data_IF_640491614240
#
_entry.id   IF_640491614240
#
_cell.length_a   1.000
_cell.length_b   1.000
_cell.length_c   1.000
_cell.angle_alpha   90.00
_cell.angle_beta   90.00
_cell.angle_gamma   90.00
#
_symmetry.space_group_name_H-M   'P 1'
#
loop_
_entity.id
_entity.type
_entity.pdbx_description
1 polymer ?
#
# COMPACT_ATOMS: atom_id res chain seq x y z
N UNK A 1 -10.62 46.25 -42.73
CA UNK A 1 -10.12 45.54 -42.10
C UNK A 1 -11.22 45.26 -40.56
N UNK A 2 -12.54 44.30 -40.71
CA UNK A 2 -13.06 44.58 -39.20
C UNK A 2 -13.42 42.25 -39.55
N UNK A 3 -12.35 42.13 -38.40
CA UNK A 3 -12.78 41.11 -37.65
C UNK A 3 -14.43 40.92 -36.74
N UNK A 4 -15.40 40.44 -37.74
CA UNK A 4 -16.50 39.97 -37.19
C UNK A 4 -16.29 38.58 -36.06
N UNK A 5 -16.35 38.96 -35.04
CA UNK A 5 -16.05 37.89 -34.11
C UNK A 5 -17.35 37.22 -34.20
N UNK A 6 -17.53 36.03 -34.44
CA UNK A 6 -18.86 34.98 -34.51
C UNK A 6 -18.97 35.07 -32.99
N UNK A 7 -20.67 35.45 -32.88
CA UNK A 7 -21.11 35.17 -31.41
C UNK A 7 -21.33 34.02 -31.28
N UNK A 8 -20.92 33.10 -30.41
CA UNK A 8 -20.97 31.58 -29.83
C UNK A 8 -22.33 31.83 -29.13
N UNK A 9 -23.26 30.62 -29.71
CA UNK A 9 -24.86 30.23 -29.61
C UNK A 9 -24.63 29.81 -27.91
N UNK A 10 -25.85 30.51 -27.45
CA UNK A 10 -26.22 29.96 -25.85
C UNK A 10 -26.26 29.26 -25.56
N UNK A 11 -26.19 27.78 -25.88
CA UNK A 11 -26.12 26.78 -26.18
C UNK A 11 -25.26 26.45 -25.27
N UNK A 12 -24.14 27.15 -26.54
CA UNK A 12 -22.42 26.36 -26.33
C UNK A 12 -22.26 27.10 -24.92
N UNK A 13 -22.65 28.22 -25.01
CA UNK A 13 -21.93 28.90 -23.52
C UNK A 13 -22.47 28.17 -22.43
N UNK A 14 -23.83 27.80 -22.72
CA UNK A 14 -24.31 27.16 -21.40
C UNK A 14 -23.35 25.59 -21.00
N UNK A 15 -23.06 25.21 -22.14
CA UNK A 15 -22.40 23.53 -21.94
C UNK A 15 -20.94 24.16 -21.45
N UNK A 16 -20.63 24.76 -21.93
CA UNK A 16 -18.79 25.50 -21.59
C UNK A 16 -18.89 26.00 -20.01
N UNK A 17 -19.80 26.41 -19.53
CA UNK A 17 -20.22 26.96 -18.13
C UNK A 17 -19.88 26.05 -16.97
N UNK A 18 -21.13 24.32 -17.70
CA UNK A 18 -21.26 23.60 -16.76
C UNK A 18 -19.82 22.03 -17.18
N UNK A 19 -19.07 22.65 -18.17
CA UNK A 19 -18.28 21.84 -18.31
C UNK A 19 -17.15 22.11 -17.51
N UNK A 20 -16.71 23.71 -17.29
CA UNK A 20 -15.57 24.41 -16.39
C UNK A 20 -16.24 24.49 -14.97
N UNK A 21 -17.41 24.36 -14.86
CA UNK A 21 -17.82 24.28 -13.34
C UNK A 21 -17.48 22.58 -13.05
N UNK A 22 -17.66 21.61 -13.60
CA UNK A 22 -17.68 20.63 -13.50
C UNK A 22 -16.06 20.36 -13.08
N UNK A 23 -15.32 20.48 -14.32
CA UNK A 23 -13.73 20.17 -13.81
C UNK A 23 -13.37 20.96 -12.49
N UNK A 24 -14.12 22.03 -12.16
CA UNK A 24 -12.96 22.95 -10.87
C UNK A 24 -13.82 22.29 -9.89
N UNK A 25 -15.11 21.71 -9.76
CA UNK A 25 -15.57 20.49 -8.79
C UNK A 25 -14.71 19.75 -8.53
N UNK A 26 -13.92 18.94 -9.28
CA UNK A 26 -12.99 17.83 -9.99
C UNK A 26 -11.76 18.42 -9.40
N UNK A 27 -11.34 19.17 -9.93
CA UNK A 27 -9.65 19.95 -8.59
C UNK A 27 -9.79 20.22 -7.81
N UNK A 28 -10.94 21.10 -6.76
CA UNK A 28 -11.15 21.48 -5.64
C UNK A 28 -11.48 20.02 -4.64
N UNK A 29 -11.95 18.51 -5.88
CA UNK A 29 -11.64 17.65 -4.96
C UNK A 29 -10.45 16.46 -5.30
N UNK A 30 -9.36 17.07 -5.93
CA UNK A 30 -8.50 16.41 -6.17
C UNK A 30 -7.04 17.01 -5.59
N UNK A 31 -7.13 17.44 -4.36
CA UNK A 31 -6.19 18.25 -4.43
C UNK A 31 -4.83 17.49 -3.69
N UNK A 32 -4.67 15.84 -4.03
CA UNK A 32 -3.30 15.80 -4.23
C UNK A 32 -3.46 14.37 -5.18
N UNK A 33 -2.34 13.49 -5.49
CA UNK A 33 -2.55 11.99 -6.29
C UNK A 33 -3.34 11.49 -5.91
N UNK A 34 -3.67 11.06 -4.62
CA UNK A 34 -4.60 10.14 -4.11
C UNK A 34 -5.79 10.43 -4.21
N UNK A 35 -6.39 11.76 -3.91
CA UNK A 35 -7.55 12.16 -4.31
C UNK A 35 -8.16 12.43 -5.74
N UNK A 36 -7.05 12.48 -6.44
CA UNK A 36 -7.26 12.80 -7.71
C UNK A 36 -7.78 11.12 -8.16
N UNK A 37 -7.05 9.81 -7.94
CA UNK A 37 -7.44 8.84 -8.17
C UNK A 37 -8.43 7.98 -7.36
N UNK A 38 -9.02 8.66 -6.00
CA UNK A 38 -10.58 8.72 -5.47
C UNK A 38 -11.59 9.46 -6.54
N UNK A 39 -11.16 10.92 -6.98
CA UNK A 39 -12.18 11.43 -7.33
C UNK A 39 -12.47 10.56 -8.60
N UNK A 40 -11.25 9.99 -9.86
CA UNK A 40 -11.73 9.06 -10.75
C UNK A 40 -12.50 7.92 -10.59
N UNK A 41 -12.15 7.22 -9.29
CA UNK A 41 -12.45 5.85 -9.09
C UNK A 41 -14.20 6.56 -8.79
N UNK A 42 -14.28 7.13 -8.11
CA UNK A 42 -15.76 7.71 -8.10
C UNK A 42 -16.52 7.80 -8.74
N UNK A 43 -15.90 8.62 -10.31
CA UNK A 43 -16.35 9.18 -10.94
C UNK A 43 -17.07 7.68 -12.13
N UNK A 44 -16.03 7.24 -11.96
CA UNK A 44 -15.81 5.78 -13.07
C UNK A 44 -17.08 4.64 -12.28
N UNK A 45 -16.80 4.47 -11.19
CA UNK A 45 -18.10 3.77 -10.21
C UNK A 45 -19.07 4.45 -10.63
N UNK A 46 -19.33 5.98 -10.48
CA UNK A 46 -20.82 6.36 -10.82
C UNK A 46 -21.34 6.42 -12.47
N UNK A 47 -20.01 6.02 -13.21
CA UNK A 47 -20.39 5.52 -15.07
C UNK A 47 -20.65 4.31 -15.28
N UNK A 48 -20.91 3.34 -14.14
CA UNK A 48 -20.89 2.27 -13.90
C UNK A 48 -19.68 1.33 -14.65
N UNK A 49 -18.77 1.82 -14.04
CA UNK A 49 -17.10 0.58 -13.98
C UNK A 49 -17.07 -0.18 -13.17
N UNK A 50 -17.02 -1.17 -13.24
CA UNK A 50 -16.11 -2.41 -12.34
C UNK A 50 -14.93 -2.36 -12.42
N UNK A 51 -14.71 -2.03 -10.90
CA UNK A 51 -13.13 -2.51 -10.34
C UNK A 51 -13.02 -3.92 -10.19
N UNK A 52 -11.34 -4.20 -11.18
CA UNK A 52 -11.04 -5.31 -11.83
C UNK A 52 -10.07 -5.02 -10.66
N UNK A 53 -9.37 -6.52 -10.29
CA UNK A 53 -8.61 -6.57 -9.12
C UNK A 53 -8.03 -7.75 -10.16
N UNK A 54 -6.63 -7.46 -10.32
CA UNK A 54 -5.81 -7.57 -11.48
C UNK A 54 -5.27 -9.51 -10.81
N UNK A 55 -5.54 -9.81 -9.70
CA UNK A 55 -5.24 -11.43 -8.79
C UNK A 55 -6.19 -12.04 -9.33
N UNK A 56 -7.60 -11.54 -10.01
CA UNK A 56 -8.70 -12.26 -10.14
C UNK A 56 -8.96 -12.67 -11.72
N UNK A 57 -9.08 -13.61 -12.12
CA UNK A 57 -9.47 -14.05 -13.78
C UNK A 57 -10.38 -13.00 -14.25
N UNK A 58 -10.20 -11.85 -14.93
CA UNK A 58 -10.53 -10.99 -15.60
C UNK A 58 -11.83 -11.79 -16.36
N UNK A 59 -12.93 -11.31 -15.78
CA UNK A 59 -14.31 -11.62 -15.99
C UNK A 59 -14.89 -10.63 -17.00
N UNK A 60 -14.11 -10.00 -17.96
CA UNK A 60 -14.81 -8.86 -18.96
C UNK A 60 -15.35 -9.53 -19.12
N UNK A 61 -16.40 -8.87 -19.81
CA UNK A 61 -17.40 -9.27 -21.04
C UNK A 61 -17.37 -8.07 -22.66
N UNK A 62 -17.44 -8.28 -23.56
CA UNK A 62 -17.66 -7.38 -24.34
C UNK A 62 -18.55 -6.43 -24.03
N UNK A 63 -18.36 -5.19 -24.53
CA UNK A 63 -18.84 -3.94 -24.13
C UNK A 63 -19.09 -3.60 -22.33
N UNK A 64 -18.42 -4.31 -21.71
CA UNK A 64 -18.49 -3.80 -20.46
C UNK A 64 -17.27 -3.11 -20.01
N UNK A 65 -17.16 -2.04 -18.79
CA UNK A 65 -16.97 -0.76 -18.31
C UNK A 65 -15.70 -0.96 -17.47
N UNK A 66 -14.72 -1.22 -17.22
CA UNK A 66 -13.35 -1.56 -15.75
C UNK A 66 -12.52 -0.58 -16.04
N UNK A 67 -12.28 -0.93 -14.23
CA UNK A 67 -10.43 -0.12 -14.11
C UNK A 67 -9.64 -0.61 -12.90
N UNK A 68 -8.53 -0.21 -12.49
CA UNK A 68 -7.41 -0.96 -11.95
C UNK A 68 -7.01 0.12 -10.92
N UNK A 69 -6.10 -0.67 -10.16
CA UNK A 69 -5.21 0.80 -9.28
C UNK A 69 -3.97 0.31 -9.75
N UNK A 70 -3.13 1.13 -9.60
CA UNK A 70 -1.39 0.91 -9.77
C UNK A 70 -1.20 -0.11 -8.27
N UNK A 71 -0.29 -0.93 -9.31
CA UNK A 71 0.45 -2.16 -8.33
C UNK A 71 1.31 -1.70 -7.44
N UNK A 72 1.66 -2.58 -6.03
CA UNK A 72 2.17 -2.27 -5.24
C UNK A 72 2.63 -3.57 -4.28
N UNK A 73 3.24 -3.62 -3.44
CA UNK A 73 3.58 -4.24 -2.32
C UNK A 73 3.11 -4.30 -1.16
N UNK A 74 1.80 -4.94 -0.69
CA UNK A 74 0.84 -5.15 0.62
C UNK A 74 1.59 -5.98 1.58
N UNK A 75 1.78 -5.45 3.01
CA UNK A 75 2.14 -6.55 4.17
C UNK A 75 1.25 -7.79 4.54
N UNK A 76 1.73 -8.66 4.60
CA UNK A 76 1.03 -10.03 4.83
C UNK A 76 0.52 -9.95 6.13
N UNK A 77 -0.89 -10.74 6.52
CA UNK A 77 -1.15 -10.59 7.80
C UNK A 77 -0.34 -11.43 8.62
N UNK A 78 0.25 -12.53 7.90
CA UNK A 78 1.65 -13.19 9.11
C UNK A 78 2.91 -12.85 8.24
N UNK A 79 3.70 -11.47 8.31
CA UNK A 79 4.59 -10.93 8.24
C UNK A 79 6.55 -10.99 8.64
N UNK A 80 5.92 -11.63 9.88
CA UNK A 80 7.07 -11.90 10.43
C UNK A 80 8.13 -12.90 10.12
N UNK A 81 9.61 -12.89 9.62
CA UNK A 81 10.19 -13.55 8.62
C UNK A 81 11.72 -13.15 9.44
N UNK A 82 12.46 -14.33 9.53
CA UNK A 82 14.06 -14.01 10.30
C UNK A 82 14.42 -15.00 8.89
N UNK A 83 15.72 -14.50 8.34
CA UNK A 83 16.75 -15.49 7.30
C UNK A 83 18.04 -14.44 7.84
N UNK A 84 18.91 -15.11 7.92
CA UNK A 84 20.64 -15.27 7.68
C UNK A 84 20.68 -13.54 8.89
N UNK A 85 19.75 -13.95 10.22
CA UNK A 85 20.21 -12.48 11.02
C UNK A 85 19.38 -11.35 10.31
N UNK A 86 18.92 -10.77 9.55
CA UNK A 86 18.25 -10.20 9.42
C UNK A 86 16.28 -10.58 9.51
N UNK A 87 15.45 -9.06 10.07
CA UNK A 87 14.16 -8.92 10.51
C UNK A 87 14.01 -8.75 8.97
N UNK A 88 12.65 -9.50 8.08
CA UNK A 88 12.44 -9.58 7.26
C UNK A 88 10.92 -9.27 7.19
N UNK A 89 10.16 -8.67 6.40
CA UNK A 89 8.80 -8.47 6.28
C UNK A 89 8.72 -9.16 5.00
N UNK A 90 7.35 -9.86 5.48
CA UNK A 90 6.45 -10.51 4.49
C UNK A 90 6.00 -9.59 3.50
N UNK A 91 5.81 -10.08 2.39
CA UNK A 91 4.90 -8.97 1.64
C UNK A 91 4.30 -9.96 0.58
N UNK A 92 3.36 -9.47 -0.25
CA UNK A 92 2.54 -9.54 -0.96
C UNK A 92 2.25 -8.99 -2.52
N UNK A 93 2.65 -9.43 -3.75
CA UNK A 93 2.41 -8.14 -4.94
C UNK A 93 0.82 -8.26 -4.65
N UNK A 94 0.44 -6.93 -4.99
CA UNK A 94 -0.94 -6.74 -5.29
C UNK A 94 -1.05 -5.46 -6.81
N UNK A 95 -2.02 -6.50 -7.70
CA UNK A 95 -1.44 -6.07 -9.00
C UNK A 95 -0.51 -7.01 -9.64
N UNK A 96 -0.65 -6.32 -10.81
CA UNK A 96 0.97 -6.71 -12.06
C UNK A 96 1.88 -5.95 -12.11
N UNK A 97 2.73 -5.33 -11.51
CA UNK A 97 3.58 -4.09 -11.49
C UNK A 97 5.07 -4.79 -12.26
N UNK A 98 5.34 -3.98 -12.59
CA UNK A 98 6.96 -4.69 -12.86
C UNK A 98 7.69 -4.48 -11.25
N UNK A 99 7.93 -5.76 -10.93
CA UNK A 99 8.33 -6.03 -9.57
C UNK A 99 9.94 -5.76 -9.87
N UNK A 100 10.33 -5.96 -10.44
CA UNK A 100 11.94 -5.76 -10.57
C UNK A 100 11.90 -4.16 -10.30
N UNK A 101 11.17 -3.32 -10.53
CA UNK A 101 11.81 -1.78 -10.16
C UNK A 101 11.85 -1.68 -8.63
N UNK A 102 10.66 -2.56 -7.62
CA UNK A 102 11.23 -2.69 -6.45
C UNK A 102 12.16 -2.95 -5.72
N UNK A 103 13.17 -3.40 -6.63
CA UNK A 103 14.55 -3.72 -5.97
C UNK A 103 15.41 -2.46 -6.00
N UNK A 104 15.97 -2.94 -4.78
CA UNK A 104 17.17 -1.43 -4.85
C UNK A 104 16.35 -0.44 -4.16
N UNK A 105 15.32 -0.12 -3.91
CA UNK A 105 14.60 1.06 -3.53
C UNK A 105 14.52 1.17 -1.99
N UNK A 106 14.69 2.58 -1.35
CA UNK A 106 13.90 3.10 -0.05
C UNK A 106 12.97 2.79 -0.51
N UNK A 107 12.32 2.00 0.45
CA UNK A 107 10.63 1.60 0.94
C UNK A 107 10.37 2.52 2.02
N UNK A 108 9.02 2.72 2.34
CA UNK A 108 8.30 3.10 3.41
C UNK A 108 7.25 2.43 3.34
N UNK A 109 6.52 2.45 4.53
CA UNK A 109 5.14 1.53 4.53
C UNK A 109 3.82 2.71 4.93
N UNK A 110 2.76 2.62 4.46
CA UNK A 110 1.58 2.98 4.63
C UNK A 110 0.18 2.72 4.22
N UNK A 111 -0.50 2.95 5.37
CA UNK A 111 -1.92 2.49 5.15
C UNK A 111 -3.08 2.57 6.47
N UNK A 112 -3.69 1.81 6.77
CA UNK A 112 -4.99 1.92 7.72
C UNK A 112 -4.19 0.67 8.48
N UNK A 113 -4.68 1.06 9.77
CA UNK A 113 -4.62 0.04 11.34
C UNK A 113 -5.87 0.25 11.98
N UNK A 114 -6.34 -0.47 12.63
CA UNK A 114 -7.60 -0.73 13.44
C UNK A 114 -6.97 -1.43 14.77
N UNK A 115 -7.43 -0.81 15.73
CA UNK A 115 -7.27 -0.63 17.11
C UNK A 115 -8.05 -0.41 18.22
N UNK A 116 -8.06 -0.94 19.34
CA UNK A 116 -8.41 -0.74 20.62
C UNK A 116 -8.56 0.17 21.16
N UNK A 117 -9.53 0.94 21.35
CA UNK A 117 -9.40 2.63 21.94
C UNK A 117 -10.26 2.56 23.65
N UNK A 118 -9.59 3.49 23.99
CA UNK A 118 -9.60 3.06 25.77
C UNK A 118 -10.73 3.11 26.30
N UNK A 119 -12.16 3.31 25.77
CA UNK A 119 -13.80 2.78 26.51
C UNK A 119 -13.85 1.54 25.54
N UNK A 120 -12.78 0.35 24.97
CA UNK A 120 -13.33 -0.81 24.15
C UNK A 120 -14.44 -0.55 23.19
N UNK A 121 -14.25 0.80 22.29
CA UNK A 121 -14.55 0.91 20.96
C UNK A 121 -13.09 0.52 19.59
N UNK A 122 -13.13 0.21 18.69
CA UNK A 122 -12.72 -0.45 17.66
C UNK A 122 -12.28 1.17 16.98
N UNK A 123 -11.19 1.86 16.79
CA UNK A 123 -10.96 2.59 15.99
C UNK A 123 -10.09 2.05 14.91
N UNK A 124 -10.24 3.33 13.84
CA UNK A 124 -9.31 3.20 12.79
C UNK A 124 -8.33 4.37 12.68
N UNK A 125 -6.81 4.47 11.99
CA UNK A 125 -6.49 5.26 11.98
C UNK A 125 -5.63 4.95 10.02
N UNK A 126 -5.46 6.28 9.58
CA UNK A 126 -3.91 5.99 8.28
C UNK A 126 -3.24 6.71 9.12
N UNK A 127 -2.10 5.61 8.87
CA UNK A 127 -0.96 5.91 9.20
C UNK A 127 0.53 5.90 7.62
N UNK A 128 1.61 6.55 8.35
CA UNK A 128 2.27 6.78 7.25
C UNK A 128 3.91 6.84 7.78
N UNK A 129 5.08 5.66 7.51
CA UNK A 129 6.40 6.70 8.61
C UNK A 129 6.52 7.60 7.79
N UNK A 130 6.66 8.16 6.76
CA UNK A 130 6.80 9.50 5.73
C UNK A 130 8.38 9.11 5.63
N UNK A 131 9.59 7.83 5.95
CA UNK A 131 10.88 7.57 6.00
C UNK A 131 10.58 6.38 5.48
N UNK A 132 12.24 6.02 4.96
CA UNK A 132 12.95 4.45 4.39
C UNK A 132 12.58 3.99 5.59
N UNK A 133 12.01 2.52 5.49
CA UNK A 133 11.94 1.73 6.71
C UNK A 133 12.38 0.22 6.12
N UNK A 134 12.21 -0.03 4.97
CA UNK A 134 12.46 -1.53 4.06
C UNK A 134 13.25 -1.41 2.96
N UNK A 135 13.62 -2.29 2.79
CA UNK A 135 15.01 -2.65 1.22
C UNK A 135 14.44 -3.75 0.95
N UNK A 136 14.43 -3.77 -0.78
CA UNK A 136 14.66 -5.24 -1.09
C UNK A 136 15.94 -4.74 -1.66
N UNK A 137 16.80 -5.55 -1.36
CA UNK A 137 18.27 -5.95 -1.65
C UNK A 137 18.27 -7.05 -3.27
N UNK A 138 18.86 -6.09 -3.94
CA UNK A 138 19.15 -7.25 -5.43
C UNK A 138 20.41 -8.72 -5.18
N UNK A 139 20.39 -9.24 -5.40
CA UNK A 139 21.45 -10.74 -5.59
C UNK A 139 22.91 -9.55 -6.42
N UNK A 140 23.79 -9.43 -5.55
CA UNK A 140 24.86 -9.48 -6.04
C UNK A 140 25.74 -9.78 -7.79
N UNK A 141 25.52 -9.14 -8.80
CA UNK A 141 26.35 -9.86 -10.33
C UNK A 141 26.94 -10.71 -9.83
N UNK A 142 28.28 -10.67 -9.11
CA UNK A 142 29.05 -11.37 -8.79
C UNK A 142 29.14 -13.03 -8.81
N UNK A 143 27.51 -12.93 -7.74
CA UNK A 143 26.85 -14.90 -7.74
C UNK A 143 25.58 -14.75 -8.63
N UNK A 144 25.49 -14.24 -9.24
CA UNK A 144 24.57 -14.68 -10.43
C UNK A 144 25.76 -15.34 -11.63
N UNK A 145 24.83 -16.76 -12.00
CA UNK A 145 25.16 -17.32 -12.97
C UNK A 145 25.16 -16.68 -14.30
N UNK A 146 23.90 -16.48 -14.75
CA UNK A 146 23.11 -15.63 -15.69
C UNK A 146 23.27 -14.18 -15.73
N UNK A 147 23.81 -13.52 -16.15
CA UNK A 147 24.02 -12.01 -15.66
C UNK A 147 23.33 -11.19 -16.36
N UNK A 148 22.56 -12.03 -17.80
CA UNK A 148 21.68 -11.58 -18.75
C UNK A 148 20.34 -11.55 -18.84
N UNK A 149 20.37 -12.38 -17.65
CA UNK A 149 18.56 -12.66 -17.11
C UNK A 149 18.45 -12.57 -16.30
N UNK A 150 17.85 -11.73 -15.57
CA UNK A 150 16.88 -11.41 -14.07
C UNK A 150 15.78 -12.26 -14.05
N UNK A 151 15.77 -13.22 -13.06
CA UNK A 151 14.72 -13.85 -12.72
C UNK A 151 14.64 -13.74 -11.12
N UNK A 152 13.57 -13.29 -10.44
CA UNK A 152 13.21 -13.87 -9.50
C UNK A 152 11.75 -14.55 -8.61
N UNK A 153 12.09 -15.15 -7.63
CA UNK A 153 10.80 -15.47 -6.97
C UNK A 153 10.19 -14.47 -6.10
N UNK A 154 8.86 -14.02 -6.78
CA UNK A 154 8.20 -13.11 -6.12
C UNK A 154 7.71 -13.37 -4.34
N UNK A 155 7.45 -14.78 -4.05
CA UNK A 155 7.30 -15.11 -2.50
C UNK A 155 8.67 -15.03 -1.91
N UNK A 156 9.94 -15.23 -2.25
CA UNK A 156 10.88 -15.84 -1.46
C UNK A 156 12.12 -14.27 -1.87
N UNK A 157 11.78 -13.91 -3.06
CA UNK A 157 12.93 -12.53 -3.43
C UNK A 157 12.50 -11.22 -3.18
N UNK A 158 11.14 -10.86 -3.24
CA UNK A 158 10.42 -9.36 -2.87
C UNK A 158 10.67 -9.35 -1.46
N UNK A 159 10.84 -10.40 -0.12
CA UNK A 159 10.58 -9.77 1.52
C UNK A 159 11.74 -8.56 1.41
N UNK A 160 11.39 -7.43 2.12
CA UNK A 160 12.20 -6.33 2.01
C UNK A 160 12.78 -7.03 3.75
N UNK A 161 14.51 -6.22 3.96
CA UNK A 161 14.83 -6.31 5.13
C UNK A 161 14.23 -5.05 5.59
N UNK A 162 13.80 -5.16 6.89
CA UNK A 162 13.92 -4.12 7.54
C UNK A 162 15.03 -3.75 8.93
N UNK A 163 15.27 -4.50 9.43
CA UNK A 163 16.43 -4.42 10.63
C UNK A 163 17.31 -5.34 10.87
N UNK A 164 18.58 -5.55 11.34
CA UNK A 164 19.43 -6.29 11.68
C UNK A 164 19.40 -6.85 13.08
N UNK A 165 19.68 -8.45 13.25
CA UNK A 165 19.02 -8.78 14.58
C UNK A 165 20.53 -8.81 15.28
N UNK A 166 20.81 -8.00 16.68
CA UNK A 166 21.95 -7.21 17.66
C UNK A 166 22.40 -8.67 17.89
N UNK A 167 23.83 -8.86 17.72
CA UNK A 167 24.18 -10.40 18.82
C UNK A 167 23.48 -9.63 20.71
N UNK A 168 23.67 -8.52 20.65
CA UNK A 168 23.76 -8.31 22.25
C UNK A 168 21.87 -8.57 23.34
N UNK A 169 21.34 -8.73 22.13
CA UNK A 169 19.40 -8.83 22.58
C UNK A 169 19.66 -10.71 23.22
N UNK A 170 20.22 -10.97 24.47
CA UNK A 170 19.24 -12.16 24.85
C UNK A 170 18.03 -11.97 25.59
N UNK A 171 17.46 -12.24 24.61
CA UNK A 171 15.54 -12.29 24.57
C UNK A 171 15.30 -13.09 24.17
N UNK A 172 15.62 -14.52 25.02
CA UNK A 172 15.03 -15.68 25.52
C UNK A 172 13.15 -15.63 25.30
N UNK A 173 12.62 -15.03 24.47
CA UNK A 173 11.17 -14.36 24.85
C UNK A 173 10.59 -16.34 23.37
N UNK A 174 11.22 -17.39 24.11
CA UNK A 174 9.99 -18.52 23.91
C UNK A 174 9.59 -17.97 25.22
N UNK A 175 8.27 -17.14 24.79
CA UNK A 175 6.89 -17.40 25.51
C UNK A 175 5.94 -18.71 24.97
N UNK A 176 6.24 -19.48 25.85
CA UNK A 176 5.22 -20.54 25.51
C UNK A 176 3.87 -19.71 25.41
N UNK A 177 2.77 -19.45 24.27
CA UNK A 177 1.17 -19.64 24.45
C UNK A 177 1.01 -20.41 24.87
N UNK A 178 -0.05 -20.29 26.30
CA UNK A 178 -0.74 -21.23 26.91
C UNK A 178 -2.00 -20.95 25.96
N UNK A 179 -2.36 -22.16 25.66
CA UNK A 179 -3.48 -22.83 24.43
C UNK A 179 -4.80 -22.16 24.80
N UNK A 180 -5.29 -21.78 25.94
CA UNK A 180 -6.01 -22.18 26.88
C UNK A 180 -7.00 -20.54 26.79
N UNK A 181 -5.95 -19.39 26.25
CA UNK A 181 -6.75 -17.95 25.98
C UNK A 181 -7.09 -17.63 24.91
N UNK A 182 -7.61 -18.55 23.65
CA UNK A 182 -8.29 -18.88 22.75
C UNK A 182 -9.44 -18.17 22.32
N UNK A 183 -9.62 -17.25 23.24
CA UNK A 183 -11.41 -16.25 23.16
C UNK A 183 -11.49 -15.71 22.34
N UNK A 184 -10.40 -14.70 21.57
CA UNK A 184 -10.12 -13.79 20.64
C UNK A 184 -8.95 -14.14 19.80
N UNK A 185 -9.42 -14.65 18.94
CA UNK A 185 -8.09 -15.28 18.22
C UNK A 185 -7.85 -14.51 16.34
N UNK A 186 -7.16 -13.08 17.15
CA UNK A 186 -6.70 -12.43 16.56
C UNK A 186 -5.52 -12.01 17.83
N UNK A 187 -3.95 -12.09 17.37
CA UNK A 187 -3.12 -11.70 18.42
C UNK A 187 -2.30 -11.62 17.74
N UNK A 188 -2.01 -9.87 16.81
CA UNK A 188 -1.09 -9.62 15.96
C UNK A 188 0.02 -9.31 16.28
N UNK A 189 0.57 -9.75 17.56
CA UNK A 189 1.78 -9.60 18.57
C UNK A 189 2.96 -10.70 18.13
N UNK A 190 2.35 -11.51 17.64
CA UNK A 190 3.04 -13.07 17.25
C UNK A 190 3.05 -13.11 15.59
N UNK A 191 2.45 -12.19 14.67
CA UNK A 191 2.54 -12.49 13.06
C UNK A 191 3.64 -11.55 12.64
N UNK A 192 3.92 -10.13 13.69
CA UNK A 192 4.82 -9.85 13.12
C UNK A 192 6.14 -9.36 13.95
N UNK A 193 7.07 -8.39 13.51
CA UNK A 193 8.45 -7.82 14.56
C UNK A 193 7.77 -7.05 15.41
N UNK A 194 8.10 -6.94 16.68
CA UNK A 194 8.08 -6.34 17.20
C UNK A 194 8.28 -4.70 16.88
N UNK A 195 9.69 -4.50 16.88
CA UNK A 195 9.94 -3.38 16.10
C UNK A 195 9.04 -2.42 14.82
N UNK A 196 8.58 -3.36 14.23
CA UNK A 196 7.66 -3.07 13.03
C UNK A 196 6.27 -2.55 14.14
N UNK A 197 5.57 -3.74 14.94
CA UNK A 197 4.46 -3.16 15.77
C UNK A 197 4.56 -1.71 16.56
N UNK A 198 5.71 -1.35 17.59
CA UNK A 198 6.62 -0.54 18.22
C UNK A 198 5.86 0.81 17.23
N UNK A 199 6.63 0.69 16.09
CA UNK A 199 6.39 2.09 15.12
C UNK A 199 5.36 2.09 14.56
N UNK A 200 4.47 1.29 14.02
CA UNK A 200 2.91 1.44 14.04
C UNK A 200 2.03 1.99 15.19
N UNK A 201 2.28 1.53 16.88
CA UNK A 201 1.84 1.77 17.37
C UNK A 201 2.10 3.63 17.98
N UNK A 202 3.31 3.94 17.92
CA UNK A 202 3.93 5.37 17.91
C UNK A 202 3.03 6.13 17.05
N UNK A 203 2.64 5.79 15.31
CA UNK A 203 1.92 6.60 14.53
C UNK A 203 0.40 6.94 14.84
N UNK A 204 0.05 5.28 15.54
CA UNK A 204 -1.49 5.16 15.41
C UNK A 204 -1.63 6.06 17.10
N UNK A 205 -0.84 5.83 17.69
CA UNK A 205 -1.41 6.79 19.11
C UNK A 205 -2.01 5.41 20.06
N UNK A 206 -1.24 4.14 19.78
CA UNK A 206 -1.92 3.10 20.97
C UNK A 206 -0.58 2.37 21.13
N UNK A 207 -0.69 1.30 21.68
CA UNK A 207 -0.06 0.15 22.21
C UNK A 207 0.00 -1.15 21.57
N UNK A 208 1.14 -1.50 21.15
CA UNK A 208 1.09 -2.58 20.18
C UNK A 208 -0.12 -3.95 20.44
N UNK A 209 -0.29 -4.18 21.81
CA UNK A 209 -1.45 -5.06 22.05
C UNK A 209 -2.76 -4.41 21.94
N UNK A 210 -2.83 -3.79 21.68
CA UNK A 210 -4.57 -2.83 21.09
C UNK A 210 -4.53 -2.80 19.50
N UNK A 211 -3.36 -3.21 18.86
CA UNK A 211 -3.86 -3.30 17.41
C UNK A 211 -4.06 -4.64 17.06
N UNK A 212 -5.00 -4.76 15.73
CA UNK A 212 -6.49 -5.59 16.19
C UNK A 212 -6.05 -6.02 14.73
N UNK A 213 -6.04 -5.25 13.34
CA UNK A 213 -5.91 -5.43 12.41
C UNK A 213 -4.89 -4.54 11.27
N UNK A 214 -3.93 -4.82 10.10
CA UNK A 214 -3.21 -3.86 9.79
C UNK A 214 -3.91 -4.22 8.33
N UNK A 215 -3.78 -3.12 7.14
CA UNK A 215 -3.73 -3.02 5.69
C UNK A 215 -2.68 -1.81 5.34
N UNK A 216 -1.70 -2.43 5.26
CA UNK A 216 -0.18 -1.58 4.79
C UNK A 216 0.45 -1.96 3.59
N UNK A 217 0.45 -1.07 3.03
CA UNK A 217 1.06 -0.88 1.59
C UNK A 217 3.04 -0.37 1.66
N UNK A 218 3.88 -1.10 1.30
CA UNK A 218 4.75 -0.65 0.38
C UNK A 218 5.07 1.02 -0.63
N UNK A 219 5.72 1.80 -0.33
CA UNK A 219 5.95 3.05 -1.33
C UNK A 219 7.11 3.36 -1.61
N UNK A 220 7.56 3.65 -2.79
CA UNK A 220 8.97 4.60 -2.83
C UNK A 220 8.95 5.51 -2.02
N UNK A 221 10.21 6.29 -1.32
CA UNK A 221 10.35 7.54 -0.77
C UNK A 221 10.80 8.45 -1.48
N UNK A 222 11.29 8.45 -2.59
CA UNK A 222 11.51 9.08 -3.88
C UNK A 222 10.52 9.94 -4.17
N UNK A 223 10.39 11.21 -3.63
CA UNK A 223 9.63 11.89 -4.45
C UNK A 223 9.50 12.44 -5.93
N UNK A 224 8.63 12.48 -6.41
CA UNK A 224 8.21 13.16 -8.06
C UNK A 224 8.78 14.23 -8.19
N UNK A 225 9.44 13.98 -9.55
CA UNK A 225 10.20 14.77 -9.66
C UNK A 225 9.93 15.54 -11.38
#
# INVERSE_FOLDING_TARGET
MASVGKAVSKDVKQQIRTSALAFLSFLNKSVTPFHAVESCESILKSAGFVELFENQRLKVQPKGKFYIKNPCLRVKPISKRTSEQFLQVGVSPYGGGVWRSWFDRDLSIAGQVIFKGAQSEILHKLIDFGRPVLHIPNLAIHLDSDRGKFEFNSEQHLRPILAQVSSDNSTKDEKKVDKDQLISGISITGDHHDILLKSIGELAGCEPEELLDLDLYLYDTQPAV
#
